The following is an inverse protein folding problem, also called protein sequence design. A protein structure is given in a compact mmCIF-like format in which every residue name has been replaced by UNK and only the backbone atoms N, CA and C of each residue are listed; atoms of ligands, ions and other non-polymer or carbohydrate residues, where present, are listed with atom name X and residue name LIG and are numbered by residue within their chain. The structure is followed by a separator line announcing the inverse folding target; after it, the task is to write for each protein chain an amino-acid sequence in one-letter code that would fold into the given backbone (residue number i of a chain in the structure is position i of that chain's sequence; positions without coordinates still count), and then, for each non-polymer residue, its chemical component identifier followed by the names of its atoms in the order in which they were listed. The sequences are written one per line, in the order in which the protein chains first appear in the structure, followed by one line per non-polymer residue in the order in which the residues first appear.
data_IF_498456414187
#
_entry.id   IF_498456414187
#
_cell.length_a   1.000
_cell.length_b   1.000
_cell.length_c   1.000
_cell.angle_alpha   90.00
_cell.angle_beta   90.00
_cell.angle_gamma   90.00
#
_symmetry.space_group_name_H-M   'P 1'
#
loop_
_entity.id
_entity.type
_entity.pdbx_description
1 polymer ?
#
# COMPACT_ATOMS: atom_id res chain seq x y z
N UNK A 1 -43.15 -10.61 27.38
CA UNK A 1 -42.94 -9.29 26.50
C UNK A 1 -41.87 -9.91 25.41
N UNK A 2 -42.26 -9.75 24.46
CA UNK A 2 -41.86 -9.87 23.02
C UNK A 2 -40.70 -8.88 22.74
N UNK A 3 -39.54 -8.51 23.18
CA UNK A 3 -38.57 -7.70 22.30
C UNK A 3 -39.17 -7.85 20.46
N UNK A 4 -39.67 -6.69 20.24
CA UNK A 4 -39.62 -6.44 18.78
C UNK A 4 -38.58 -6.02 18.35
N UNK A 5 -37.96 -7.42 17.80
CA UNK A 5 -37.02 -7.31 16.47
C UNK A 5 -37.21 -5.43 15.98
N UNK A 6 -35.84 -4.71 15.82
CA UNK A 6 -35.80 -4.05 15.11
C UNK A 6 -35.90 -3.81 13.51
N UNK A 7 -36.64 -3.38 13.11
CA UNK A 7 -36.65 -3.85 11.41
C UNK A 7 -35.28 -3.74 10.78
N UNK A 8 -35.41 -5.03 9.74
CA UNK A 8 -34.01 -4.93 9.31
C UNK A 8 -34.37 -4.25 7.91
N UNK A 9 -32.66 -3.51 7.90
CA UNK A 9 -32.42 -2.36 7.27
C UNK A 9 -31.61 -2.51 6.12
N UNK A 10 -31.71 -2.05 4.71
CA UNK A 10 -31.24 -1.91 3.67
C UNK A 10 -29.72 -1.27 3.59
N UNK A 11 -29.36 -0.38 4.72
CA UNK A 11 -28.83 0.28 4.64
C UNK A 11 -27.29 -0.40 4.44
N UNK A 12 -26.63 -1.62 4.89
CA UNK A 12 -25.36 -1.74 4.58
C UNK A 12 -25.62 -2.42 3.04
N UNK A 13 -26.59 -2.53 2.20
CA UNK A 13 -26.72 -2.78 0.96
C UNK A 13 -26.10 -1.62 0.50
N UNK A 14 -27.05 -0.49 -0.12
CA UNK A 14 -26.90 1.09 -0.11
C UNK A 14 -25.21 1.83 0.33
N UNK A 15 -24.59 1.14 1.20
CA UNK A 15 -23.35 1.17 1.51
C UNK A 15 -22.32 0.63 0.63
N UNK A 16 -22.66 -0.48 0.18
CA UNK A 16 -21.95 -0.38 -0.85
C UNK A 16 -21.99 -0.47 -2.30
N UNK A 17 -23.27 -0.19 -2.37
CA UNK A 17 -23.71 0.48 -3.58
C UNK A 17 -23.01 1.85 -3.72
N UNK A 18 -23.42 2.75 -2.71
CA UNK A 18 -22.97 4.09 -2.64
C UNK A 18 -21.32 4.27 -2.67
N UNK A 19 -21.08 3.21 -2.29
CA UNK A 19 -18.98 3.01 -2.43
C UNK A 19 -18.86 2.75 -3.86
N UNK A 20 -19.32 2.63 -4.67
CA UNK A 20 -18.73 2.75 -5.55
C UNK A 20 -19.60 3.60 -6.53
N UNK A 21 -20.11 4.44 -6.47
CA UNK A 21 -20.30 5.60 -7.14
C UNK A 21 -19.42 6.86 -6.09
N UNK A 22 -19.29 7.05 -4.89
CA UNK A 22 -18.43 8.05 -4.27
C UNK A 22 -17.32 7.92 -4.80
N UNK A 23 -16.15 6.42 -5.32
CA UNK A 23 -15.23 6.20 -5.79
C UNK A 23 -15.10 7.08 -7.32
N UNK A 24 -16.07 7.15 -8.01
CA UNK A 24 -16.50 7.68 -9.35
C UNK A 24 -16.79 8.88 -9.40
N UNK A 25 -17.08 9.67 -8.65
CA UNK A 25 -17.14 11.08 -7.95
C UNK A 25 -15.98 11.52 -7.71
N UNK A 26 -14.85 11.10 -7.02
CA UNK A 26 -14.09 11.24 -6.72
C UNK A 26 -12.78 11.26 -7.56
N UNK A 27 -12.69 10.25 -8.44
CA UNK A 27 -12.22 9.63 -9.65
C UNK A 27 -12.32 11.00 -10.68
N UNK A 28 -13.49 11.71 -11.14
CA UNK A 28 -13.71 12.65 -11.71
C UNK A 28 -13.59 14.00 -11.37
N UNK A 29 -13.36 14.31 -10.00
CA UNK A 29 -13.04 16.02 -9.47
C UNK A 29 -11.59 15.47 -9.65
N UNK A 30 -10.88 14.67 -9.38
CA UNK A 30 -8.96 14.26 -9.64
C UNK A 30 -8.58 14.98 -10.82
N UNK A 31 -10.01 14.31 -12.29
CA UNK A 31 -9.07 13.95 -13.84
C UNK A 31 -10.17 15.47 -13.94
N UNK A 32 -11.24 16.17 -13.42
CA UNK A 32 -11.58 17.87 -13.93
C UNK A 32 -10.89 18.57 -13.01
N UNK A 33 -9.58 18.05 -12.36
CA UNK A 33 -8.72 19.03 -11.12
C UNK A 33 -9.73 20.19 -10.63
N UNK A 34 -10.76 19.63 -9.68
CA UNK A 34 -11.16 20.29 -8.81
C UNK A 34 -10.93 20.94 -6.97
N UNK A 35 -10.24 20.04 -7.09
CA UNK A 35 -9.38 20.37 -6.05
C UNK A 35 -7.98 20.97 -6.09
N UNK A 36 -7.57 21.50 -7.48
CA UNK A 36 -6.14 22.18 -7.72
C UNK A 36 -7.02 23.23 -8.13
N UNK A 37 -7.76 23.63 -8.50
CA UNK A 37 -8.88 24.72 -9.15
C UNK A 37 -9.18 25.30 -7.74
N UNK A 38 -9.61 24.93 -6.45
CA UNK A 38 -9.77 25.12 -5.43
C UNK A 38 -8.62 26.03 -4.14
N UNK A 39 -7.67 24.61 -4.60
CA UNK A 39 -6.11 25.38 -3.75
C UNK A 39 -5.87 26.33 -4.19
N UNK A 40 -5.83 26.94 -5.48
CA UNK A 40 -5.38 27.91 -6.19
C UNK A 40 -6.19 29.43 -5.21
N UNK A 41 -7.36 29.43 -5.20
CA UNK A 41 -8.50 30.17 -4.38
C UNK A 41 -8.09 29.94 -2.60
N UNK A 42 -7.30 29.35 -2.02
CA UNK A 42 -7.34 28.89 -0.91
C UNK A 42 -6.56 30.10 -0.10
N UNK A 43 -5.69 30.27 -0.66
CA UNK A 43 -4.70 31.76 0.02
C UNK A 43 -5.72 32.86 0.42
N UNK A 44 -6.45 32.95 -0.57
CA UNK A 44 -7.32 34.15 -0.53
C UNK A 44 -8.82 34.15 0.36
N UNK A 45 -9.05 32.64 0.82
CA UNK A 45 -9.75 32.01 1.93
C UNK A 45 -11.52 32.47 1.42
N UNK A 46 -11.67 32.85 -0.04
CA UNK A 46 -12.97 33.28 -0.54
C UNK A 46 -13.34 31.93 -0.99
N UNK A 47 -12.71 30.71 -1.27
CA UNK A 47 -13.59 29.59 -2.13
C UNK A 47 -14.26 29.83 -3.22
N UNK A 48 -14.38 28.85 -4.22
CA UNK A 48 -15.53 29.04 -5.29
C UNK A 48 -16.64 28.73 -5.64
N UNK A 49 -17.80 29.43 -5.73
CA UNK A 49 -18.83 29.26 -6.26
C UNK A 49 -19.18 28.25 -7.65
N UNK A 50 -20.35 27.81 -7.97
CA UNK A 50 -20.26 26.45 -9.13
C UNK A 50 -19.83 26.77 -10.06
N UNK A 51 -20.00 28.59 -10.44
CA UNK A 51 -19.84 29.48 -11.87
C UNK A 51 -18.42 29.26 -12.14
N UNK A 52 -17.87 29.87 -11.14
CA UNK A 52 -16.36 30.23 -10.69
C UNK A 52 -15.47 28.57 -11.08
N UNK A 53 -16.34 27.88 -10.07
CA UNK A 53 -15.50 26.51 -10.27
C UNK A 53 -15.59 25.69 -11.80
N UNK A 54 -16.96 25.67 -12.29
CA UNK A 54 -16.60 25.43 -13.81
C UNK A 54 -15.80 25.95 -14.74
N UNK A 55 -16.11 27.65 -14.83
CA UNK A 55 -15.02 28.36 -15.39
C UNK A 55 -13.59 27.71 -15.02
N UNK A 56 -13.27 27.29 -13.98
CA UNK A 56 -11.70 26.99 -13.57
C UNK A 56 -11.14 25.73 -13.66
N UNK A 57 -12.20 24.52 -13.97
CA UNK A 57 -12.07 23.40 -14.57
C UNK A 57 -12.69 22.67 -16.13
N UNK A 58 -12.84 24.17 -17.00
CA UNK A 58 -13.46 24.13 -18.35
C UNK A 58 -14.34 23.35 -18.35
N UNK A 59 -15.43 23.44 -17.51
CA UNK A 59 -16.68 22.84 -17.59
C UNK A 59 -17.78 23.93 -18.65
N UNK A 60 -18.66 23.33 -19.60
CA UNK A 60 -19.28 24.22 -20.18
C UNK A 60 -20.17 24.81 -19.27
N UNK A 61 -21.13 24.04 -18.16
CA UNK A 61 -22.10 24.53 -17.59
C UNK A 61 -22.40 24.13 -15.99
N UNK A 62 -22.61 25.19 -14.99
CA UNK A 62 -22.42 25.28 -13.73
C UNK A 62 -23.16 23.94 -13.19
N UNK A 63 -24.16 23.66 -13.64
CA UNK A 63 -25.03 22.72 -12.86
C UNK A 63 -24.59 21.38 -12.91
N UNK A 64 -24.00 20.59 -13.57
CA UNK A 64 -23.28 19.46 -13.33
C UNK A 64 -22.04 19.37 -12.28
N UNK A 65 -21.62 20.27 -12.50
CA UNK A 65 -20.38 21.08 -11.62
C UNK A 65 -20.95 21.32 -10.02
N UNK A 66 -22.43 21.85 -9.92
CA UNK A 66 -22.79 22.02 -8.24
C UNK A 66 -23.09 20.14 -7.76
N UNK A 67 -23.88 19.77 -8.68
CA UNK A 67 -23.92 18.09 -8.76
C UNK A 67 -22.95 17.24 -7.95
N UNK A 68 -21.86 17.73 -8.74
CA UNK A 68 -20.50 17.18 -8.03
C UNK A 68 -19.84 17.73 -7.41
N UNK A 69 -19.67 19.02 -6.88
CA UNK A 69 -19.16 19.57 -5.87
C UNK A 69 -20.05 19.60 -4.63
N UNK A 70 -21.27 19.53 -4.56
CA UNK A 70 -22.20 18.99 -3.18
C UNK A 70 -22.05 17.13 -3.00
N UNK A 71 -21.98 16.13 -3.67
CA UNK A 71 -21.28 15.62 -3.53
C UNK A 71 -20.51 15.07 -2.86
N UNK A 72 -19.37 16.04 -3.20
CA UNK A 72 -17.60 15.75 -2.54
C UNK A 72 -18.24 16.25 -1.16
N UNK A 73 -18.82 17.33 -1.05
CA UNK A 73 -19.01 17.93 0.55
C UNK A 73 -19.90 16.90 1.14
N UNK A 74 -20.78 15.93 0.74
CA UNK A 74 -21.39 14.81 1.40
C UNK A 74 -20.64 13.41 1.92
N UNK A 75 -19.32 13.77 0.99
CA UNK A 75 -18.36 13.04 1.17
C UNK A 75 -17.05 13.55 2.02
N UNK A 76 -17.67 14.51 2.53
CA UNK A 76 -16.43 15.37 3.54
C UNK A 76 -14.76 15.89 2.43
N UNK A 77 -14.95 15.50 1.38
CA UNK A 77 -14.17 15.93 0.85
C UNK A 77 -14.06 17.73 0.54
N UNK A 78 -15.37 18.33 0.31
CA UNK A 78 -15.46 19.86 0.33
C UNK A 78 -16.09 20.65 1.73
N UNK A 79 -15.97 21.34 1.50
CA UNK A 79 -16.45 22.26 2.63
C UNK A 79 -17.95 23.20 1.37
N UNK A 80 -19.09 23.67 2.07
CA UNK A 80 -20.07 24.54 1.44
C UNK A 80 -20.31 25.65 2.29
N UNK A 81 -19.52 26.86 2.22
CA UNK A 81 -20.17 27.81 3.36
C UNK A 81 -20.69 28.95 2.18
N UNK A 82 -22.34 29.26 2.48
CA UNK A 82 -22.93 29.84 1.90
C UNK A 82 -23.12 29.23 0.47
N UNK A 83 -23.01 30.00 -0.78
CA UNK A 83 -22.91 29.37 -2.23
C UNK A 83 -21.14 29.10 -2.83
N UNK A 84 -20.41 28.80 -1.65
CA UNK A 84 -19.15 28.52 -1.79
C UNK A 84 -18.86 27.01 -1.64
N UNK A 85 -17.88 26.50 -2.31
CA UNK A 85 -17.21 25.14 -1.88
C UNK A 85 -15.70 26.06 -1.65
N UNK A 86 -15.17 24.83 -0.26
CA UNK A 86 -13.67 24.88 0.16
C UNK A 86 -13.22 23.65 0.04
N UNK A 87 -12.13 23.79 0.04
CA UNK A 87 -11.12 22.71 0.46
C UNK A 87 -11.28 22.20 1.73
N UNK A 88 -11.25 20.70 2.26
CA UNK A 88 -10.92 20.54 3.63
C UNK A 88 -9.58 20.16 4.07
N UNK A 89 -8.97 20.08 5.21
CA UNK A 89 -7.69 19.85 5.49
C UNK A 89 -7.20 18.94 5.16
N UNK A 90 -8.34 17.54 5.01
CA UNK A 90 -7.84 16.42 4.23
C UNK A 90 -7.59 16.21 2.77
N UNK A 91 -8.51 17.25 2.09
CA UNK A 91 -8.73 17.43 0.60
C UNK A 91 -7.05 17.90 0.06
N UNK A 92 -7.21 19.35 0.99
CA UNK A 92 -5.77 20.02 0.60
C UNK A 92 -4.70 19.56 0.62
N UNK A 93 -4.64 18.39 1.87
CA UNK A 93 -3.32 17.57 2.33
C UNK A 93 -2.99 16.48 0.84
N UNK A 94 -4.59 15.80 0.84
CA UNK A 94 -3.60 14.55 0.29
C UNK A 94 -4.68 14.48 -1.00
N UNK A 95 -5.30 15.60 -2.31
CA UNK A 95 -6.24 15.42 -2.83
C UNK A 95 -5.77 16.21 -4.16
N UNK A 96 -4.85 17.55 -3.61
CA UNK A 96 -4.03 18.66 -4.04
C UNK A 96 -3.21 17.84 -5.16
N UNK A 97 -2.74 17.83 -6.02
CA UNK A 97 -2.15 17.32 -7.34
C UNK A 97 -0.42 17.51 -6.74
N UNK A 98 -0.39 18.72 -5.74
CA UNK A 98 1.27 19.34 -5.88
C UNK A 98 1.53 19.60 -4.01
N UNK A 99 0.42 18.88 -3.44
CA UNK A 99 0.95 18.58 -2.40
C UNK A 99 1.84 17.47 -1.72
N UNK A 100 2.32 17.28 -1.07
CA UNK A 100 3.80 16.88 -0.53
C UNK A 100 3.37 15.32 -0.50
N UNK A 101 2.52 15.08 0.41
CA UNK A 101 1.48 13.58 0.80
C UNK A 101 0.41 13.39 -0.26
N UNK A 102 0.11 13.78 -1.48
CA UNK A 102 -0.89 13.49 -2.72
C UNK A 102 -1.14 12.44 -3.16
N UNK A 103 -2.35 12.14 -2.45
CA UNK A 103 -2.93 10.51 -2.87
C UNK A 103 -3.59 10.42 -4.35
N UNK A 104 -3.74 11.89 -5.13
CA UNK A 104 -4.44 11.91 -6.68
C UNK A 104 -4.20 10.88 -7.27
N UNK A 105 -3.12 10.43 -7.56
CA UNK A 105 -2.60 9.88 -8.15
C UNK A 105 -2.84 8.10 -7.78
N UNK A 106 -2.05 7.91 -6.39
CA UNK A 106 -3.14 6.49 -5.75
C UNK A 106 -4.75 6.22 -6.28
N UNK A 107 -5.22 7.59 -5.96
CA UNK A 107 -6.86 7.09 -6.42
C UNK A 107 -7.17 6.46 -7.75
N UNK A 108 -6.36 7.09 -8.43
CA UNK A 108 -6.27 6.33 -10.19
C UNK A 108 -5.70 4.58 -10.40
N UNK A 109 -5.06 4.36 -9.40
CA UNK A 109 -4.33 3.17 -9.76
C UNK A 109 -4.60 2.23 -8.61
N UNK A 110 -4.94 2.70 -7.36
CA UNK A 110 -5.46 2.12 -6.47
C UNK A 110 -6.53 0.83 -6.50
N UNK A 111 -7.57 1.03 -7.21
CA UNK A 111 -8.32 -0.59 -7.38
C UNK A 111 -7.54 -1.61 -8.82
N UNK A 112 -6.25 -1.14 -9.03
CA UNK A 112 -5.93 -2.23 -9.98
C UNK A 112 -6.05 -1.84 -11.85
N UNK A 113 -6.04 -2.93 -12.01
CA UNK A 113 -6.91 -2.74 -13.88
C UNK A 113 -8.18 -2.73 -13.67
N UNK A 114 -9.02 -1.96 -14.45
CA UNK A 114 -10.04 -1.75 -14.20
C UNK A 114 -10.93 -3.18 -14.52
N UNK A 115 -10.43 -3.71 -15.26
CA UNK A 115 -11.24 -5.40 -16.08
C UNK A 115 -11.08 -6.38 -15.33
N UNK A 116 -10.19 -6.60 -14.03
CA UNK A 116 -10.42 -7.37 -13.30
C UNK A 116 -11.49 -6.97 -12.51
N UNK A 117 -12.09 -6.52 -12.32
CA UNK A 117 -13.59 -6.13 -11.45
C UNK A 117 -15.06 -7.01 -11.93
N UNK A 118 -14.55 -6.79 -13.16
CA UNK A 118 -16.23 -7.79 -14.11
C UNK A 118 -15.81 -9.16 -13.55
N UNK A 119 -14.58 -9.69 -14.14
CA UNK A 119 -14.08 -11.03 -13.84
C UNK A 119 -13.90 -11.63 -12.27
N UNK A 120 -14.25 -10.48 -11.29
CA UNK A 120 -13.84 -11.23 -10.22
C UNK A 120 -14.74 -12.57 -9.43
N UNK A 121 -15.90 -12.37 -10.06
CA UNK A 121 -16.80 -14.22 -9.34
C UNK A 121 -15.82 -15.36 -10.00
N UNK A 122 -15.30 -14.74 -11.15
CA UNK A 122 -14.54 -16.27 -12.35
C UNK A 122 -13.11 -16.17 -11.35
N UNK A 123 -12.58 -15.39 -10.80
CA UNK A 123 -11.37 -14.95 -10.20
C UNK A 123 -11.59 -15.86 -8.87
N UNK A 124 -12.76 -15.98 -8.14
CA UNK A 124 -13.29 -16.60 -7.31
C UNK A 124 -13.26 -17.91 -7.52
N UNK A 125 -13.68 -18.48 -8.61
CA UNK A 125 -14.61 -20.07 -8.73
C UNK A 125 -13.19 -20.46 -9.41
N UNK A 126 -12.40 -20.04 -9.93
CA UNK A 126 -10.86 -20.45 -10.65
C UNK A 126 -9.53 -20.46 -10.11
N UNK A 127 -9.48 -19.74 -8.58
CA UNK A 127 -8.46 -19.38 -7.49
C UNK A 127 -7.51 -18.14 -8.47
N UNK A 128 -7.72 -17.68 -10.08
CA UNK A 128 -6.50 -17.30 -10.12
C UNK A 128 -7.32 -15.88 -11.51
N UNK A 129 -6.87 -15.17 -11.59
CA UNK A 129 -7.44 -13.45 -12.85
C UNK A 129 -6.68 -14.07 -13.97
N UNK A 130 -7.72 -13.91 -15.00
CA UNK A 130 -7.63 -13.65 -16.16
C UNK A 130 -6.53 -13.65 -16.49
N UNK A 131 -5.39 -14.05 -17.46
CA UNK A 131 -3.60 -13.43 -18.02
C UNK A 131 -4.07 -12.13 -18.72
N UNK A 132 -5.23 -11.35 -19.13
CA UNK A 132 -5.29 -10.13 -19.70
C UNK A 132 -5.07 -9.15 -18.41
N UNK A 133 -5.29 -9.91 -17.20
CA UNK A 133 -5.75 -8.74 -15.77
C UNK A 133 -4.19 -8.57 -15.27
N UNK A 134 -3.57 -10.14 -15.48
CA UNK A 134 -2.00 -9.91 -14.78
C UNK A 134 -1.06 -8.94 -15.70
N UNK A 135 -1.21 -9.16 -17.64
CA UNK A 135 -0.69 -8.41 -18.57
C UNK A 135 -1.16 -6.76 -18.55
N UNK A 136 -2.08 -6.53 -18.14
CA UNK A 136 -2.68 -4.88 -17.58
C UNK A 136 -1.94 -4.85 -16.41
N UNK A 137 -1.64 -5.27 -15.50
CA UNK A 137 -1.25 -5.05 -14.62
C UNK A 137 0.14 -4.67 -14.19
N UNK A 138 0.94 -5.66 -15.05
CA UNK A 138 2.70 -5.54 -15.18
C UNK A 138 2.56 -4.51 -15.92
N UNK A 139 1.48 -3.98 -17.23
CA UNK A 139 1.80 -2.29 -17.50
C UNK A 139 1.73 -0.91 -17.13
N UNK A 140 0.69 -1.52 -15.90
CA UNK A 140 0.33 -0.34 -14.82
C UNK A 140 0.91 -0.35 -13.29
N UNK A 141 2.37 -1.25 -13.25
CA UNK A 141 2.91 -0.89 -12.43
C UNK A 141 4.12 0.40 -12.18
N UNK A 142 4.29 1.16 -13.45
CA UNK A 142 5.61 1.85 -13.54
C UNK A 142 4.34 2.82 -12.60
N UNK A 143 2.98 3.37 -13.26
CA UNK A 143 2.74 4.45 -12.73
C UNK A 143 2.07 4.23 -11.39
N UNK A 144 1.42 2.95 -10.98
CA UNK A 144 1.00 2.62 -9.39
C UNK A 144 1.93 2.68 -8.52
N UNK A 145 3.58 2.36 -8.44
CA UNK A 145 4.44 2.65 -7.86
C UNK A 145 5.10 3.74 -7.68
N UNK A 146 4.54 4.70 -8.96
CA UNK A 146 4.88 6.02 -8.48
C UNK A 146 4.20 7.06 -7.66
N UNK A 147 2.77 6.63 -8.12
CA UNK A 147 1.79 6.64 -6.81
C UNK A 147 2.06 6.52 -5.44
N UNK A 148 2.06 5.78 -5.76
CA UNK A 148 2.19 4.48 -3.75
C UNK A 148 3.30 5.17 -3.37
N UNK A 149 4.91 5.66 -4.05
CA UNK A 149 6.20 6.26 -3.31
C UNK A 149 5.71 7.26 -2.30
N UNK A 150 5.27 8.48 -2.24
CA UNK A 150 5.17 9.36 -1.50
C UNK A 150 5.31 8.65 -0.48
N UNK A 151 3.58 7.80 -0.40
CA UNK A 151 3.17 7.41 0.96
C UNK A 151 4.18 6.36 1.99
N UNK A 152 5.61 6.25 1.35
CA UNK A 152 5.90 4.69 2.07
C UNK A 152 7.22 5.52 2.38
N UNK A 153 8.04 6.72 1.86
CA UNK A 153 9.09 7.08 2.39
C UNK A 153 9.13 7.56 3.55
N UNK A 154 8.09 8.04 4.18
CA UNK A 154 8.26 8.73 5.66
C UNK A 154 8.17 7.18 6.39
N UNK A 155 7.22 6.04 6.53
CA UNK A 155 7.47 4.79 6.83
C UNK A 155 8.81 4.37 6.71
N UNK A 156 9.50 4.04 5.76
CA UNK A 156 11.09 3.68 5.34
C UNK A 156 11.50 4.35 6.80
N UNK A 157 11.82 5.90 6.79
CA UNK A 157 12.33 6.35 7.71
C UNK A 157 11.96 6.02 9.51
N UNK A 158 10.90 5.93 9.30
CA UNK A 158 10.41 5.31 10.61
C UNK A 158 11.00 3.88 11.08
N UNK A 159 11.07 3.08 10.27
CA UNK A 159 11.56 1.65 10.23
C UNK A 159 13.15 1.61 9.91
N UNK A 160 13.73 2.91 9.61
CA UNK A 160 15.00 2.79 10.16
C UNK A 160 15.51 2.97 11.36
N UNK A 161 14.82 3.71 12.10
CA UNK A 161 14.95 4.73 13.29
C UNK A 161 14.69 3.82 14.36
N UNK A 162 13.37 2.56 14.12
CA UNK A 162 13.56 1.95 14.99
C UNK A 162 14.43 0.74 14.99
N UNK A 163 15.09 -0.18 13.72
CA UNK A 163 15.91 -0.49 13.10
C UNK A 163 17.12 -0.17 14.24
N UNK A 164 17.43 0.81 13.95
CA UNK A 164 18.83 1.64 15.08
C UNK A 164 18.15 1.84 16.30
N UNK A 165 17.02 1.64 17.26
CA UNK A 165 16.97 1.59 18.30
C UNK A 165 16.98 0.21 19.04
N UNK A 166 16.79 -0.63 18.04
CA UNK A 166 16.89 -2.09 18.26
C UNK A 166 18.00 -2.69 18.08
N UNK A 167 19.36 -1.72 17.63
CA UNK A 167 20.80 -2.39 17.84
C UNK A 167 20.60 -3.12 16.00
N UNK A 168 19.55 -3.32 15.11
CA UNK A 168 19.83 -4.14 14.03
C UNK A 168 19.85 -3.09 12.78
N UNK A 169 20.45 -2.18 13.01
CA UNK A 169 20.95 -0.99 11.88
C UNK A 169 22.43 -0.59 11.50
N UNK A 170 23.07 -1.36 11.44
CA UNK A 170 24.72 -0.88 11.21
C UNK A 170 25.07 0.36 10.86
N UNK A 171 26.36 0.78 10.67
CA UNK A 171 26.70 2.19 10.54
C UNK A 171 27.17 1.91 9.12
N UNK A 172 26.97 0.93 8.31
CA UNK A 172 27.39 0.67 6.69
C UNK A 172 26.59 -0.77 6.60
N UNK A 173 25.24 -0.67 6.50
CA UNK A 173 24.29 -1.49 5.97
C UNK A 173 24.58 -2.26 4.47
N UNK A 174 24.13 -3.37 4.01
CA UNK A 174 23.77 -3.44 3.33
C UNK A 174 22.69 -4.27 3.42
N UNK A 175 21.67 -3.54 2.01
CA UNK A 175 20.32 -3.51 2.08
C UNK A 175 19.99 -4.65 0.81
N UNK A 176 19.14 -5.19 1.14
CA UNK A 176 18.24 -6.31 -0.27
C UNK A 176 17.22 -5.49 -0.31
N UNK A 177 16.44 -5.06 -1.21
CA UNK A 177 15.14 -4.68 -1.80
C UNK A 177 14.23 -5.31 -2.49
N UNK A 178 13.54 -6.55 -2.45
CA UNK A 178 13.06 -6.96 -3.37
C UNK A 178 11.97 -6.93 -3.39
N UNK A 179 11.67 -6.82 -4.79
CA UNK A 179 10.71 -5.46 -5.35
C UNK A 179 10.53 -3.88 -4.75
N UNK A 180 11.70 -3.35 -4.69
CA UNK A 180 11.77 -2.13 -4.78
C UNK A 180 11.01 -0.98 -5.21
N UNK A 181 10.18 -1.21 -6.27
CA UNK A 181 9.11 -0.52 -6.62
C UNK A 181 9.63 1.23 -6.98
N UNK A 182 8.98 2.39 -6.11
CA UNK A 182 9.09 3.44 -6.60
C UNK A 182 11.01 4.22 -6.18
N UNK A 183 11.25 3.34 -5.42
CA UNK A 183 12.89 3.27 -4.66
C UNK A 183 12.71 4.10 -3.57
N UNK A 184 11.18 4.49 -2.57
CA UNK A 184 10.69 4.99 -1.66
C UNK A 184 11.17 4.02 -0.16
N UNK A 185 11.62 2.73 -0.01
CA UNK A 185 12.02 1.81 0.75
C UNK A 185 13.56 2.18 0.65
N UNK A 186 14.32 1.85 -0.39
CA UNK A 186 15.53 2.15 -0.08
C UNK A 186 16.12 3.69 0.02
N UNK A 187 15.63 4.45 -0.40
CA UNK A 187 16.20 5.59 -0.23
C UNK A 187 16.00 6.12 1.36
N UNK A 188 14.27 5.82 1.39
CA UNK A 188 13.89 6.25 3.32
C UNK A 188 15.16 5.36 4.48
N UNK A 189 15.27 4.15 4.19
CA UNK A 189 16.25 3.16 5.24
C UNK A 189 17.61 3.80 5.05
N UNK A 190 18.07 3.97 3.86
CA UNK A 190 19.63 4.66 3.75
C UNK A 190 20.00 6.17 3.98
N UNK A 191 18.36 6.92 4.34
CA UNK A 191 18.70 8.37 4.33
C UNK A 191 19.48 8.65 5.58
N UNK A 192 19.92 8.04 6.25
CA UNK A 192 21.29 8.42 7.74
C UNK A 192 22.38 7.65 7.61
N UNK A 193 22.46 6.81 6.59
CA UNK A 193 23.52 5.94 6.64
C UNK A 193 24.24 6.03 4.94
N UNK A 194 25.24 7.51 5.19
CA UNK A 194 25.63 7.86 3.56
C UNK A 194 26.82 6.62 3.56
N UNK A 195 27.52 5.75 3.78
CA UNK A 195 27.98 4.79 3.74
C UNK A 195 27.32 3.18 3.39
N UNK A 196 26.32 2.97 3.60
CA UNK A 196 25.27 2.24 3.12
C UNK A 196 25.02 1.85 1.91
N UNK A 197 24.77 0.50 1.13
CA UNK A 197 24.36 0.15 -0.28
C UNK A 197 23.30 -0.84 0.13
N UNK A 198 22.67 -0.76 -0.92
CA UNK A 198 21.32 -0.97 -1.27
C UNK A 198 21.40 -1.93 -2.66
N UNK A 199 21.27 -3.15 -3.04
CA UNK A 199 20.74 -4.26 -3.82
C UNK A 199 19.26 -3.95 -4.08
N UNK A 200 18.86 -3.12 -5.28
CA UNK A 200 17.56 -2.46 -5.60
C UNK A 200 16.97 -4.17 -6.76
N UNK A 201 16.02 -4.56 -6.35
CA UNK A 201 15.62 -5.78 -7.26
C UNK A 201 13.76 -5.33 -8.02
N UNK A 202 13.48 -5.34 -8.76
CA UNK A 202 12.55 -5.29 -9.75
C UNK A 202 12.55 -5.27 -11.19
N UNK A 203 11.27 -5.73 -11.61
CA UNK A 203 10.80 -5.85 -13.22
C UNK A 203 11.58 -4.05 -13.82
N UNK A 204 12.50 -4.79 -14.82
CA UNK A 204 12.62 -4.00 -15.66
C UNK A 204 12.02 -3.08 -16.31
N UNK A 205 10.82 -2.45 -16.23
CA UNK A 205 9.89 -1.22 -16.53
C UNK A 205 9.43 -0.99 -15.69
N UNK A 206 9.81 -0.99 -14.25
CA UNK A 206 9.88 -0.47 -13.02
C UNK A 206 11.45 -0.01 -12.32
N UNK A 207 12.21 -0.57 -12.52
CA UNK A 207 13.40 -0.69 -11.64
C UNK A 207 14.16 1.19 -12.41
N UNK A 208 13.75 1.45 -13.27
CA UNK A 208 14.47 2.70 -13.42
C UNK A 208 13.99 3.84 -12.66
N UNK A 209 12.40 3.66 -12.37
CA UNK A 209 11.68 4.58 -11.26
C UNK A 209 13.02 4.65 -9.73
N UNK A 210 13.04 3.31 -9.50
CA UNK A 210 13.92 3.62 -8.13
C UNK A 210 15.38 4.65 -8.52
N UNK A 211 15.83 3.58 -9.93
CA UNK A 211 17.08 4.54 -10.10
C UNK A 211 17.36 6.00 -9.90
N UNK A 212 16.11 6.64 -10.70
CA UNK A 212 16.27 8.12 -10.69
C UNK A 212 15.66 8.58 -9.13
N UNK A 213 14.86 7.77 -8.64
CA UNK A 213 14.58 8.72 -7.12
C UNK A 213 15.62 8.38 -6.25
N UNK A 214 16.86 7.80 -6.26
CA UNK A 214 17.79 7.63 -5.81
C UNK A 214 18.69 8.82 -6.56
N UNK A 215 18.92 8.74 -7.63
CA UNK A 215 19.87 10.08 -8.33
C UNK A 215 19.25 11.74 -7.64
N UNK A 216 17.72 11.61 -7.92
CA UNK A 216 17.69 12.97 -7.58
C UNK A 216 17.39 13.37 -5.88
N UNK A 217 17.82 12.27 -5.01
CA UNK A 217 18.38 12.54 -3.66
C UNK A 217 20.26 12.35 -3.61
N UNK A 218 20.90 11.75 -4.83
CA UNK A 218 22.59 12.13 -4.58
C UNK A 218 22.90 10.59 -4.09
N UNK A 219 21.63 9.42 -3.91
CA UNK A 219 22.24 8.57 -3.17
C UNK A 219 22.45 7.39 -4.69
N UNK A 220 22.84 7.48 -5.95
CA UNK A 220 23.16 6.73 -7.30
C UNK A 220 24.12 5.95 -6.26
N UNK A 221 25.27 6.17 -6.29
CA UNK A 221 26.70 5.42 -5.91
C UNK A 221 26.55 4.21 -5.03
N UNK A 222 25.41 4.66 -3.94
CA UNK A 222 24.65 3.34 -2.55
C UNK A 222 23.66 1.97 -3.28
N UNK A 223 23.51 2.41 -4.67
CA UNK A 223 22.75 1.52 -5.10
C UNK A 223 22.83 0.90 -6.49
N UNK A 224 23.29 -0.73 -6.07
CA UNK A 224 23.21 -1.52 -7.28
C UNK A 224 21.81 -2.37 -7.91
N UNK A 225 21.66 -1.82 -8.80
CA UNK A 225 20.08 -2.22 -9.16
C UNK A 225 20.37 -3.73 -10.13
N UNK A 226 19.04 -4.82 -9.83
CA UNK A 226 19.08 -6.10 -10.27
C UNK A 226 17.64 -6.06 -11.18
N UNK A 227 17.58 -6.23 -12.84
CA UNK A 227 16.29 -6.19 -13.41
C UNK A 227 16.14 -7.73 -13.36
N UNK A 228 14.52 -7.99 -13.16
CA UNK A 228 14.38 -9.09 -13.06
C UNK A 228 13.14 -9.68 -11.96
N UNK A 229 12.69 -10.85 -12.29
CA UNK A 229 11.99 -11.56 -11.13
C UNK A 229 12.88 -11.69 -10.04
N UNK A 230 12.45 -11.55 -8.60
CA UNK A 230 13.30 -11.59 -7.11
C UNK A 230 13.61 -13.01 -6.66
N UNK A 231 13.04 -13.95 -7.84
CA UNK A 231 12.72 -15.74 -6.88
C UNK A 231 14.22 -15.92 -7.61
N UNK A 232 14.42 -15.12 -9.27
CA UNK A 232 15.13 -16.01 -10.28
C UNK A 232 16.61 -15.30 -10.51
N UNK A 233 16.53 -13.91 -10.22
CA UNK A 233 17.72 -13.04 -10.20
C UNK A 233 18.90 -13.84 -9.30
N UNK A 234 20.20 -13.82 -9.80
CA UNK A 234 21.63 -14.04 -9.22
C UNK A 234 22.07 -11.91 -8.20
N UNK A 235 21.92 -12.06 -7.19
CA UNK A 235 22.39 -11.01 -6.65
C UNK A 235 23.75 -10.96 -6.10
N UNK A 236 24.49 -10.09 -6.27
CA UNK A 236 25.90 -9.78 -6.31
C UNK A 236 26.28 -9.95 -4.54
N UNK A 237 25.48 -10.21 -3.72
CA UNK A 237 26.28 -10.39 -2.14
C UNK A 237 25.53 -12.06 -2.06
N UNK A 238 26.04 -12.35 -0.98
CA UNK A 238 25.90 -13.54 -0.47
C UNK A 238 24.56 -13.61 0.70
N UNK A 239 24.84 -12.82 1.58
CA UNK A 239 23.79 -11.92 2.68
C UNK A 239 24.10 -10.34 3.09
N UNK A 240 22.94 -10.00 3.75
CA UNK A 240 22.19 -8.81 3.88
C UNK A 240 22.44 -8.73 5.20
N UNK A 241 22.70 -7.15 5.84
CA UNK A 241 22.17 -7.42 7.36
C UNK A 241 20.46 -6.98 7.43
N UNK A 242 20.22 -6.32 6.37
CA UNK A 242 18.85 -6.21 5.95
C UNK A 242 17.82 -6.61 4.94
N UNK A 243 17.05 -7.35 4.56
CA UNK A 243 16.33 -7.65 3.46
C UNK A 243 14.56 -7.60 3.92
N UNK A 244 14.23 -6.60 2.63
CA UNK A 244 12.72 -5.73 2.65
C UNK A 244 12.44 -6.26 1.79
N UNK A 245 10.65 -6.75 2.00
CA UNK A 245 9.86 -7.27 1.58
C UNK A 245 8.65 -6.36 1.86
N UNK A 246 8.65 -5.34 1.14
CA UNK A 246 7.51 -4.34 1.63
C UNK A 246 6.45 -4.15 0.46
N UNK A 247 5.20 -4.82 1.22
CA UNK A 247 4.19 -4.50 -0.02
C UNK A 247 4.30 -5.61 -1.05
N UNK A 248 5.35 -6.55 -0.84
CA UNK A 248 5.07 -7.45 -1.87
C UNK A 248 4.09 -9.12 -1.48
N UNK A 249 4.59 -9.21 -0.50
CA UNK A 249 4.07 -10.60 0.12
C UNK A 249 2.54 -10.94 -0.57
N UNK A 250 2.06 -9.74 -0.02
CA UNK A 250 0.01 -9.71 -0.58
C UNK A 250 -0.27 -10.08 -1.55
N UNK A 251 0.73 -10.30 -2.82
CA UNK A 251 0.31 -9.53 -4.44
C UNK A 251 0.62 -11.10 -4.87
N UNK A 252 1.41 -11.72 -4.39
CA UNK A 252 2.09 -13.33 -4.80
C UNK A 252 1.17 -13.80 -4.52
N UNK A 253 0.64 -15.42 -5.36
CA UNK A 253 0.11 -16.61 -5.00
C UNK A 253 0.95 -16.80 -3.46
N UNK A 254 0.20 -17.88 -2.75
CA UNK A 254 0.83 -18.56 -1.52
C UNK A 254 1.83 -19.03 -1.71
N UNK A 255 2.04 -19.83 -2.46
CA UNK A 255 3.14 -21.01 -2.86
C UNK A 255 4.56 -19.96 -3.21
N UNK A 256 4.45 -18.79 -4.10
CA UNK A 256 5.24 -17.61 -4.05
C UNK A 256 5.97 -16.95 -3.10
N UNK A 257 4.80 -16.26 -2.39
CA UNK A 257 5.06 -15.89 -0.98
C UNK A 257 5.94 -16.51 -0.26
N UNK A 258 5.69 -17.50 0.16
CA UNK A 258 6.48 -18.44 0.95
C UNK A 258 7.96 -18.65 0.22
N UNK A 259 8.45 -18.97 -1.05
CA UNK A 259 9.57 -19.18 -1.40
C UNK A 259 10.16 -18.03 -1.47
N UNK A 260 9.54 -16.48 -1.54
CA UNK A 260 9.97 -15.38 -1.48
C UNK A 260 10.57 -14.71 0.12
N UNK A 261 9.46 -14.90 0.96
CA UNK A 261 10.06 -15.27 2.62
C UNK A 261 11.27 -16.37 2.65
N UNK A 262 11.12 -17.39 2.41
CA UNK A 262 12.56 -18.27 2.52
C UNK A 262 13.51 -17.51 1.74
N UNK A 263 13.83 -17.47 0.70
CA UNK A 263 14.94 -16.65 0.03
C UNK A 263 15.66 -15.31 0.77
N UNK A 264 14.67 -14.35 1.40
CA UNK A 264 14.57 -13.26 2.58
C UNK A 264 15.72 -14.10 3.37
N UNK A 265 15.09 -15.12 4.00
CA UNK A 265 15.54 -15.47 5.18
C UNK A 265 17.09 -16.03 4.80
N UNK A 266 17.38 -16.39 3.89
CA UNK A 266 18.57 -17.20 3.12
C UNK A 266 19.20 -15.83 3.15
N UNK A 267 18.63 -14.82 2.69
CA UNK A 267 19.98 -13.83 2.07
C UNK A 267 20.23 -12.81 3.24
N UNK A 268 19.44 -12.67 4.91
CA UNK A 268 19.72 -12.36 5.91
C UNK A 268 20.56 -13.12 6.26
N UNK A 269 20.85 -14.47 6.74
CA UNK A 269 21.73 -14.94 7.39
C UNK A 269 21.62 -15.30 8.50
N UNK A 270 22.29 -15.69 9.27
CA UNK A 270 22.49 -15.77 10.55
C UNK A 270 22.30 -14.49 11.62
N UNK A 271 23.11 -13.50 11.06
CA UNK A 271 23.05 -12.31 11.90
C UNK A 271 22.23 -11.20 11.34
N UNK A 272 21.72 -10.99 10.02
CA UNK A 272 20.63 -10.26 9.68
C UNK A 272 19.16 -10.21 9.99
N UNK A 273 18.19 -9.28 9.08
CA UNK A 273 16.59 -9.63 9.65
C UNK A 273 16.51 -9.10 8.14
N UNK A 274 14.67 -10.05 8.34
CA UNK A 274 13.94 -9.36 7.00
C UNK A 274 12.68 -8.72 7.81
N UNK A 275 12.75 -7.55 6.91
CA UNK A 275 11.83 -6.70 7.42
C UNK A 275 10.52 -7.01 6.74
N UNK A 276 9.43 -7.55 6.58
CA UNK A 276 7.77 -7.37 5.79
C UNK A 276 7.58 -6.41 6.28
N UNK A 277 6.58 -5.30 5.17
CA UNK A 277 5.86 -4.39 5.89
C UNK A 277 4.66 -4.86 5.15
N UNK A 278 3.63 -4.88 5.84
CA UNK A 278 2.51 -5.27 4.35
C UNK A 278 1.15 -5.01 5.74
N UNK A 279 0.17 -4.86 5.02
CA UNK A 279 -1.00 -4.79 5.33
C UNK A 279 -1.68 -6.40 5.35
N UNK A 280 -1.66 -6.38 6.79
CA UNK A 280 -1.93 -8.02 6.98
C UNK A 280 -3.64 -8.42 7.55
N UNK A 281 -4.19 -9.09 6.30
CA UNK A 281 -5.54 -9.14 6.70
C UNK A 281 -5.55 -10.38 8.02
N UNK A 282 -6.94 -10.03 8.85
CA UNK A 282 -6.81 -10.53 10.15
C UNK A 282 -6.98 -12.55 9.68
N UNK A 283 -6.89 -13.27 10.36
CA UNK A 283 -7.24 -14.49 10.70
C UNK A 283 -7.46 -14.89 12.06
N UNK A 284 -8.91 -14.78 12.50
CA UNK A 284 -9.13 -14.97 13.87
C UNK A 284 -9.03 -16.33 14.37
N UNK A 285 -9.17 -17.59 13.48
CA UNK A 285 -8.76 -18.80 13.87
C UNK A 285 -7.79 -19.61 13.93
N UNK A 286 -6.62 -18.61 13.30
CA UNK A 286 -4.95 -19.16 13.33
C UNK A 286 -4.09 -18.12 14.06
N UNK A 287 -4.93 -16.93 14.06
CA UNK A 287 -4.80 -15.80 15.28
C UNK A 287 -4.98 -15.93 16.53
N UNK A 288 -5.58 -17.53 16.90
CA UNK A 288 -5.69 -17.14 18.02
C UNK A 288 -7.23 -16.38 18.63
N UNK A 289 -7.58 -15.39 17.96
CA UNK A 289 -8.43 -14.19 18.20
C UNK A 289 -10.09 -15.21 18.60
N UNK A 290 -10.27 -14.78 20.37
CA UNK A 290 -11.41 -15.67 20.06
C UNK A 290 -11.56 -16.84 20.29
N UNK A 291 -12.58 -17.27 21.07
CA UNK A 291 -12.77 -18.76 21.69
C UNK A 291 -13.91 -19.71 20.79
N UNK A 292 -14.01 -20.71 20.42
CA UNK A 292 -14.64 -21.51 19.63
C UNK A 292 -16.39 -20.96 19.96
N UNK A 293 -16.87 -20.68 18.67
CA UNK A 293 -18.30 -20.39 18.62
C UNK A 293 -18.34 -18.73 18.98
N UNK A 294 -17.39 -18.00 19.14
CA UNK A 294 -17.73 -16.25 19.39
C UNK A 294 -17.87 -15.22 17.78
N UNK A 295 -18.78 -14.94 17.81
CA UNK A 295 -18.92 -13.57 16.62
C UNK A 295 -17.63 -12.90 16.49
N UNK A 296 -17.09 -13.23 15.29
CA UNK A 296 -15.88 -12.45 14.82
C UNK A 296 -16.14 -11.34 13.44
N UNK A 297 -17.34 -10.88 13.77
CA UNK A 297 -18.18 -10.22 12.50
C UNK A 297 -17.22 -8.96 13.06
N UNK A 298 -16.98 -8.59 14.17
CA UNK A 298 -16.24 -7.01 14.84
C UNK A 298 -15.07 -7.13 14.36
N UNK A 299 -14.06 -7.71 14.46
CA UNK A 299 -12.94 -8.55 13.70
C UNK A 299 -12.74 -8.11 12.41
N UNK A 300 -13.59 -8.67 11.83
CA UNK A 300 -13.73 -8.03 9.93
C UNK A 300 -14.02 -7.20 9.80
N UNK A 301 -15.12 -6.28 10.47
CA UNK A 301 -15.55 -4.79 10.42
C UNK A 301 -14.26 -3.81 10.75
N UNK A 302 -13.57 -4.20 11.52
CA UNK A 302 -12.47 -3.35 12.13
C UNK A 302 -10.98 -3.37 11.05
N UNK A 303 -10.99 -4.82 10.18
CA UNK A 303 -9.88 -4.96 9.47
C UNK A 303 -10.71 -4.64 7.72
N UNK A 304 -11.72 -3.99 7.75
CA UNK A 304 -12.17 -3.85 5.84
C UNK A 304 -11.53 -3.58 5.15
N UNK A 305 -10.28 -2.30 5.42
CA UNK A 305 -9.28 -2.17 4.54
C UNK A 305 -8.10 -2.65 4.07
N UNK A 306 -7.70 -4.05 4.81
CA UNK A 306 -7.14 -5.06 4.82
C UNK A 306 -7.74 -5.79 4.05
N UNK A 307 -8.69 -6.47 4.35
CA UNK A 307 -9.64 -7.38 3.34
C UNK A 307 -9.65 -6.88 1.78
N UNK A 308 -10.37 -6.00 1.89
CA UNK A 308 -10.44 -4.99 0.85
C UNK A 308 -8.84 -5.09 -0.10
N UNK A 309 -8.12 -4.34 0.42
CA UNK A 309 -6.94 -4.88 -0.27
C UNK A 309 -6.65 -6.18 -0.57
N UNK A 310 -6.89 -7.09 0.22
CA UNK A 310 -6.66 -8.53 0.03
C UNK A 310 -7.60 -9.22 -1.09
N UNK A 311 -8.73 -8.47 -1.20
CA UNK A 311 -9.94 -9.10 -2.49
C UNK A 311 -9.11 -7.90 -3.61
N UNK A 312 -8.48 -6.77 -3.60
CA UNK A 312 -7.63 -6.31 -5.13
C UNK A 312 -6.75 -7.38 -5.68
N UNK A 313 -5.94 -7.54 -4.95
CA UNK A 313 -4.78 -8.48 -4.89
C UNK A 313 -5.19 -9.57 -5.84
N UNK A 314 -6.29 -10.68 -4.82
CA UNK A 314 -7.21 -11.67 -5.43
C UNK A 314 -7.62 -11.55 -7.27
N UNK A 315 -8.05 -10.53 -7.18
CA UNK A 315 -9.00 -9.64 -8.53
C UNK A 315 -7.60 -9.35 -9.23
N UNK A 316 -6.56 -9.11 -9.18
CA UNK A 316 -5.54 -8.91 -9.85
C UNK A 316 -4.13 -9.50 -10.11
N UNK A 317 -3.98 -10.63 -9.01
CA UNK A 317 -2.67 -10.95 -8.79
C UNK A 317 -2.86 -12.15 -8.33
N UNK A 318 -3.77 -13.08 -8.50
CA UNK A 318 -4.12 -14.28 -7.31
C UNK A 318 -3.39 -14.27 -5.90
N UNK A 319 -2.90 -12.78 -5.55
CA UNK A 319 -2.56 -12.87 -4.28
C UNK A 319 -3.71 -13.00 -3.13
N UNK A 320 -3.84 -13.74 -2.18
CA UNK A 320 -4.51 -13.90 -0.73
C UNK A 320 -4.46 -12.60 0.14
N UNK A 321 -3.57 -12.03 -0.35
CA UNK A 321 -2.90 -10.90 1.14
C UNK A 321 -2.28 -11.95 2.08
N UNK A 322 -1.85 -11.27 3.20
CA UNK A 322 -0.87 -12.31 4.14
C UNK A 322 -1.45 -12.12 5.48
N UNK A 323 -1.42 -13.64 6.08
CA UNK A 323 -1.97 -13.01 7.62
C UNK A 323 -0.70 -13.11 8.93
N UNK A 324 -0.52 -13.16 9.77
CA UNK A 324 0.68 -13.07 10.71
C UNK A 324 0.73 -14.89 11.14
N UNK A 325 -0.47 -15.39 11.02
CA UNK A 325 -0.24 -16.95 11.15
C UNK A 325 0.80 -17.51 9.51
N UNK A 326 0.41 -17.05 8.57
CA UNK A 326 0.99 -17.01 7.26
C UNK A 326 2.39 -16.92 7.55
N UNK A 327 2.81 -15.50 8.01
CA UNK A 327 4.19 -15.47 8.48
C UNK A 327 4.96 -15.99 9.05
N UNK A 328 4.70 -16.15 10.88
CA UNK A 328 4.87 -17.16 11.54
C UNK A 328 5.09 -18.48 10.59
N UNK A 329 4.12 -19.59 10.29
CA UNK A 329 4.36 -20.66 9.60
C UNK A 329 5.34 -20.69 8.29
N UNK A 330 5.76 -19.73 7.48
CA UNK A 330 6.03 -19.77 6.62
C UNK A 330 8.28 -19.59 6.99
N UNK A 331 8.33 -18.52 7.96
CA UNK A 331 9.19 -18.54 8.63
C UNK A 331 9.59 -19.51 9.11
N UNK A 332 8.75 -20.21 9.91
CA UNK A 332 9.62 -21.11 10.95
C UNK A 332 9.52 -22.55 9.46
N UNK A 333 8.72 -22.79 8.55
CA UNK A 333 9.43 -23.26 7.84
C UNK A 333 11.13 -22.82 6.65
N UNK A 334 11.50 -21.97 6.84
CA UNK A 334 12.52 -21.66 6.52
C UNK A 334 13.79 -21.44 7.63
N UNK A 335 13.25 -21.97 8.73
CA UNK A 335 14.42 -22.18 9.71
C UNK A 335 14.98 -20.61 10.42
N UNK A 336 13.46 -20.01 10.28
CA UNK A 336 13.60 -18.52 11.53
C UNK A 336 12.32 -18.84 12.42
N UNK A 337 11.99 -16.98 12.40
CA UNK A 337 10.81 -16.80 13.48
C UNK A 337 11.02 -15.46 13.62
N UNK A 338 9.64 -15.08 13.37
CA UNK A 338 9.30 -13.67 13.54
C UNK A 338 9.57 -13.01 15.06
N UNK A 339 10.55 -12.41 15.53
CA UNK A 339 10.69 -11.65 16.42
C UNK A 339 10.25 -10.46 17.34
N UNK A 340 9.92 -10.06 16.39
CA UNK A 340 9.40 -8.32 16.92
C UNK A 340 8.06 -8.00 15.63
N UNK A 341 7.33 -6.94 16.20
CA UNK A 341 6.30 -6.57 15.32
C UNK A 341 5.81 -5.01 16.05
N UNK A 342 5.70 -4.16 14.86
CA UNK A 342 5.35 -2.61 15.53
C UNK A 342 4.74 -2.29 14.36
N UNK A 343 3.75 -0.99 14.16
CA UNK A 343 3.57 -0.06 13.68
C UNK A 343 3.65 1.48 13.74
N UNK A 344 4.42 1.56 12.25
CA UNK A 344 5.12 2.75 12.45
C UNK A 344 4.09 3.91 12.05
N UNK A 345 3.28 3.77 11.40
CA UNK A 345 1.96 4.70 10.60
C UNK A 345 0.64 3.76 10.90
N UNK A 346 -0.35 4.50 11.12
CA UNK A 346 -1.79 3.71 11.19
C UNK A 346 -1.70 2.57 10.27
N UNK A 347 -2.37 1.30 10.34
CA UNK A 347 -2.12 -0.20 9.72
C UNK A 347 -1.20 -0.51 8.97
N UNK A 348 0.09 0.27 8.82
CA UNK A 348 1.16 -0.24 8.42
C UNK A 348 2.09 -1.15 9.54
N UNK A 349 1.77 -2.41 8.87
CA UNK A 349 2.30 -3.47 10.28
C UNK A 349 3.80 -3.70 9.56
N UNK A 350 4.91 -3.32 10.35
CA UNK A 350 6.30 -4.13 10.49
C UNK A 350 6.38 -5.53 11.30
N UNK A 351 6.92 -6.66 10.20
CA UNK A 351 7.59 -7.93 10.83
C UNK A 351 8.95 -7.86 11.27
N UNK A 352 9.68 -8.17 12.34
CA UNK A 352 10.98 -8.65 12.24
C UNK A 352 11.11 -10.33 12.24
N UNK A 353 11.41 -10.81 11.27
CA UNK A 353 11.95 -11.95 11.55
C UNK A 353 13.75 -12.07 11.07
N UNK A 354 13.99 -13.50 11.89
CA UNK A 354 15.40 -13.84 11.96
C UNK A 354 15.76 -15.49 11.53
N UNK A 355 16.72 -15.44 11.47
CA UNK A 355 16.76 -16.79 11.51
C UNK A 355 16.92 -17.35 13.18
N UNK A 356 16.69 -18.17 13.77
CA UNK A 356 16.62 -19.33 14.34
C UNK A 356 18.08 -19.80 14.86
N UNK A 357 18.52 -19.33 15.94
CA UNK A 357 19.64 -18.99 16.59
C UNK A 357 19.81 -20.95 17.17
N UNK A 358 20.95 -21.93 15.96
CA UNK A 358 21.02 -23.07 16.83
C UNK A 358 21.09 -23.32 18.14
N UNK A 359 19.92 -23.90 18.92
CA UNK A 359 20.40 -24.32 20.12
C UNK A 359 21.62 -25.13 20.30
N UNK A 360 22.05 -24.41 21.61
CA UNK A 360 24.03 -25.02 21.51
C UNK A 360 23.11 -26.18 22.14
N UNK A 361 23.37 -28.00 21.17
CA UNK A 361 23.31 -29.32 22.12
C UNK A 361 24.22 -29.18 22.95
N UNK A 362 24.35 -29.32 24.06
CA UNK A 362 24.03 -29.26 25.37
C UNK A 362 24.72 -31.17 25.69
#
# INVERSE_FOLDING_TARGET
MNAATAPVSPAPVWDVINGFTSYWALSAALDLGVFDALAKEADAGTGLDAAQLAAAIGAAEPGPVTVLAETLVALDLLTAVEDRFHLTPAAERFLVSTAPASMAALVRYSPGPQNAWPGLADTVRTGAPAPTVTADLIELYPALVRATGPTQAGVAKAVAAELERRGLWPEQPTVVDLGCGSGAWLTGLLHSRPNGRVIAVDLPNVLPIAEQAAKDLGMRDQVIAVAGDYLEVTLPVAAADVVVLAHVLRAEPTDRAQQLLSRAVELAGADGVVVVVDYTRPDPVRDGIGGGGEDRSAVYSAARHELLLSLTMLASTAGLGVTVADLRSWAEAAGAELVDSFEPVPRQHVRLIRSRTPEATS
#
